data_IF_210715950566
#
_entry.id   IF_210715950566
#
_cell.length_a   1.000
_cell.length_b   1.000
_cell.length_c   1.000
_cell.angle_alpha   90.00
_cell.angle_beta   90.00
_cell.angle_gamma   90.00
#
_symmetry.space_group_name_H-M   'P 1'
#
loop_
_entity.id
_entity.type
_entity.pdbx_description
1 polymer ?
#
# COMPACT_ATOMS: atom_id res chain seq x y z
N UNK A 1 -9.92 10.65 -9.74
CA UNK A 1 -10.97 9.43 -9.98
C UNK A 1 -11.91 10.42 -11.46
N UNK A 2 -12.50 11.57 -10.82
CA UNK A 2 -13.42 11.78 -11.55
C UNK A 2 -13.00 11.47 -13.64
N UNK A 3 -11.91 12.02 -13.82
CA UNK A 3 -11.60 12.02 -15.02
C UNK A 3 -11.53 10.38 -15.80
N UNK A 4 -10.85 9.68 -14.25
CA UNK A 4 -10.42 8.05 -15.05
C UNK A 4 -11.84 7.56 -14.89
N UNK A 5 -12.87 7.68 -14.38
CA UNK A 5 -14.37 7.45 -14.81
C UNK A 5 -14.77 7.67 -15.97
N UNK A 6 -14.84 9.11 -16.19
CA UNK A 6 -15.69 9.89 -17.57
C UNK A 6 -14.62 8.74 -18.67
N UNK A 7 -13.76 8.95 -18.60
CA UNK A 7 -12.56 8.22 -19.56
C UNK A 7 -12.78 6.78 -19.72
N UNK A 8 -13.11 6.32 -19.11
CA UNK A 8 -13.49 4.50 -18.52
C UNK A 8 -12.25 3.84 -18.32
N UNK A 9 -11.26 4.57 -17.85
CA UNK A 9 -9.53 4.07 -17.52
C UNK A 9 -9.50 2.73 -16.80
N UNK A 10 -8.65 1.59 -17.49
CA UNK A 10 -8.95 0.59 -16.74
C UNK A 10 -7.93 0.79 -15.65
N UNK A 11 -8.47 1.57 -14.15
CA UNK A 11 -7.66 1.79 -13.26
C UNK A 11 -8.08 1.55 -11.60
N UNK A 12 -6.97 0.80 -10.80
CA UNK A 12 -7.34 0.39 -9.64
C UNK A 12 -6.91 1.16 -8.92
N UNK A 13 -7.43 1.63 -7.80
CA UNK A 13 -6.97 2.41 -6.43
C UNK A 13 -7.30 1.56 -5.55
N UNK A 14 -5.71 1.06 -4.99
CA UNK A 14 -6.02 0.63 -3.69
C UNK A 14 -5.75 1.86 -2.31
N UNK A 15 -6.40 1.98 -1.22
CA UNK A 15 -6.26 2.72 -0.61
C UNK A 15 -6.19 1.98 0.92
N UNK A 16 -4.75 2.24 1.33
CA UNK A 16 -4.25 1.29 2.83
C UNK A 16 -5.18 2.15 4.02
N UNK A 17 -6.34 1.90 4.17
CA UNK A 17 -6.99 2.55 5.32
C UNK A 17 -5.89 1.95 7.07
N UNK A 18 -5.30 2.80 7.39
CA UNK A 18 -4.38 2.62 8.46
C UNK A 18 -5.08 3.58 9.71
N UNK A 19 -6.27 3.75 9.32
CA UNK A 19 -7.01 4.51 10.36
C UNK A 19 -6.78 6.08 10.83
N UNK A 20 -5.43 6.44 10.80
CA UNK A 20 -5.18 7.51 10.82
C UNK A 20 -3.87 8.39 9.78
N UNK A 21 -4.38 9.44 9.62
CA UNK A 21 -3.28 10.62 8.98
C UNK A 21 -2.74 11.40 9.63
N UNK A 22 -1.19 10.64 10.05
CA UNK A 22 -0.23 10.93 11.23
C UNK A 22 -1.46 11.21 12.22
N UNK A 23 -1.58 11.88 13.12
CA UNK A 23 -1.95 11.69 14.17
C UNK A 23 -3.97 12.17 14.53
N UNK A 24 -4.30 11.99 13.15
CA UNK A 24 -6.05 12.62 12.66
C UNK A 24 -6.73 11.43 12.37
N UNK A 25 -7.37 10.83 13.26
CA UNK A 25 -8.12 9.66 13.01
C UNK A 25 -9.22 9.71 12.07
N UNK A 26 -9.54 8.81 11.48
CA UNK A 26 -10.45 8.93 10.22
C UNK A 26 -11.85 9.33 10.46
N UNK A 27 -12.28 9.79 11.33
CA UNK A 27 -13.53 10.12 12.01
C UNK A 27 -13.30 11.90 11.69
N UNK A 28 -12.07 12.55 12.14
CA UNK A 28 -11.61 13.74 11.42
C UNK A 28 -11.12 13.85 10.36
N UNK A 29 -11.04 12.72 9.63
CA UNK A 29 -10.44 13.15 8.23
C UNK A 29 -11.68 13.07 7.34
N UNK A 30 -12.49 12.22 7.18
CA UNK A 30 -13.87 12.30 6.74
C UNK A 30 -14.98 11.86 7.17
N UNK A 31 -16.60 12.34 6.38
CA UNK A 31 -17.30 12.69 7.19
C UNK A 31 -18.05 11.19 6.23
N UNK A 32 -17.54 10.62 5.60
CA UNK A 32 -18.70 9.10 4.96
C UNK A 32 -18.57 8.07 6.07
N UNK A 33 -19.10 7.36 6.15
CA UNK A 33 -19.17 6.66 7.00
C UNK A 33 -17.93 5.20 6.78
N UNK A 34 -17.77 4.85 5.68
CA UNK A 34 -16.90 4.20 5.19
C UNK A 34 -15.91 5.03 4.39
N UNK A 35 -14.76 4.50 3.91
CA UNK A 35 -13.80 5.26 3.28
C UNK A 35 -13.98 4.86 1.11
N UNK A 36 -14.61 3.38 1.55
CA UNK A 36 -15.13 3.03 0.48
C UNK A 36 -16.64 4.00 -0.21
N UNK A 37 -17.06 4.13 0.19
CA UNK A 37 -18.39 5.46 0.01
C UNK A 37 -18.01 6.19 -0.90
N UNK A 38 -17.01 6.29 -0.80
CA UNK A 38 -16.39 7.49 -2.14
C UNK A 38 -16.17 6.99 -3.55
N UNK A 39 -16.24 5.68 -3.56
CA UNK A 39 -16.19 5.24 -5.00
C UNK A 39 -17.49 5.19 -5.82
N UNK A 40 -18.74 5.41 -4.99
CA UNK A 40 -19.84 5.31 -5.63
C UNK A 40 -20.10 7.05 -5.79
N UNK A 41 -19.37 7.76 -5.61
CA UNK A 41 -19.04 9.44 -5.73
C UNK A 41 -18.73 9.49 -7.31
N UNK A 42 -17.92 9.16 -7.64
CA UNK A 42 -17.09 8.74 -8.89
C UNK A 42 -17.47 8.07 -9.80
N UNK A 43 -18.41 6.94 -9.77
CA UNK A 43 -18.87 6.15 -10.33
C UNK A 43 -17.81 4.63 -10.49
N UNK A 44 -16.94 4.81 -9.33
CA UNK A 44 -15.91 3.76 -9.48
C UNK A 44 -16.73 2.21 -8.49
N UNK A 45 -16.65 1.17 -9.26
CA UNK A 45 -16.32 -0.03 -7.79
C UNK A 45 -15.91 -0.19 -6.67
N UNK A 46 -16.37 0.07 -5.81
CA UNK A 46 -15.74 -0.42 -4.38
C UNK A 46 -16.07 -1.63 -3.74
N UNK A 47 -14.89 -2.05 -3.32
CA UNK A 47 -14.67 -3.05 -2.39
C UNK A 47 -13.47 -2.86 -1.05
N UNK A 48 -14.37 -3.26 0.16
CA UNK A 48 -13.52 -3.22 1.16
C UNK A 48 -12.60 -5.28 1.32
N UNK A 49 -11.88 -4.59 2.29
CA UNK A 49 -11.00 -5.99 2.63
C UNK A 49 -10.31 -6.08 3.74
N UNK A 50 -10.03 -6.56 4.65
CA UNK A 50 -8.44 -6.51 5.53
C UNK A 50 -7.45 -6.75 4.94
N UNK A 51 -6.95 -5.85 5.67
CA UNK A 51 -4.99 -5.41 4.86
C UNK A 51 -4.56 -6.52 5.53
N UNK A 52 -4.45 -7.14 6.47
CA UNK A 52 -3.76 -7.81 7.31
C UNK A 52 -3.69 -9.64 6.84
N UNK A 53 -4.93 -9.62 5.76
CA UNK A 53 -5.26 -10.98 5.11
C UNK A 53 -4.80 -10.82 3.72
N UNK A 54 -3.43 -12.35 3.83
CA UNK A 54 -2.78 -12.22 2.81
C UNK A 54 -3.75 -12.99 1.87
N UNK A 55 -4.55 -13.70 1.96
CA UNK A 55 -5.49 -14.33 0.84
C UNK A 55 -6.94 -13.58 0.61
N UNK A 56 -7.40 -12.54 1.34
CA UNK A 56 -8.25 -11.81 0.82
C UNK A 56 -7.73 -10.87 0.05
N UNK A 57 -6.01 -9.96 0.11
CA UNK A 57 -5.50 -9.41 -0.61
C UNK A 57 -5.61 -9.50 -1.79
N UNK A 58 -5.34 -10.87 -2.10
CA UNK A 58 -4.70 -11.82 -3.52
C UNK A 58 -6.25 -11.75 -4.42
N UNK A 59 -7.50 -12.34 -3.47
CA UNK A 59 -8.44 -12.13 -4.26
C UNK A 59 -9.39 -11.18 -4.61
N UNK A 60 -9.43 -9.83 -3.83
CA UNK A 60 -10.32 -8.94 -4.26
C UNK A 60 -9.48 -8.43 -4.90
N UNK A 61 -8.23 -8.00 -5.01
CA UNK A 61 -6.81 -7.23 -5.64
C UNK A 61 -6.93 -7.98 -6.62
N UNK A 62 -6.49 -9.15 -6.91
CA UNK A 62 -6.54 -9.90 -8.41
C UNK A 62 -8.29 -9.53 -9.16
N UNK A 63 -9.20 -9.59 -8.24
CA UNK A 63 -10.49 -9.55 -9.31
C UNK A 63 -10.54 -8.24 -9.47
N UNK A 64 -10.02 -7.14 -8.69
CA UNK A 64 -10.60 -5.58 -9.01
C UNK A 64 -9.60 -5.38 -10.14
N UNK A 65 -8.32 -5.96 -10.45
CA UNK A 65 -7.25 -6.02 -11.86
C UNK A 65 -7.87 -6.63 -12.58
N UNK A 66 -8.54 -7.47 -12.76
CA UNK A 66 -9.25 -8.27 -13.76
C UNK A 66 -10.49 -8.00 -14.22
N UNK A 67 -11.24 -7.08 -13.71
CA UNK A 67 -12.51 -6.29 -14.08
C UNK A 67 -11.69 -4.97 -14.57
N UNK A 68 -11.41 -4.43 -13.74
CA UNK A 68 -10.48 -3.06 -14.45
C UNK A 68 -10.09 -3.45 -16.35
N UNK A 69 -9.09 -4.36 -16.28
CA UNK A 69 -9.21 -5.14 -17.79
C UNK A 69 -10.08 -5.33 -18.94
N UNK A 70 -10.96 -5.82 -17.85
CA UNK A 70 -12.42 -6.05 -19.05
C UNK A 70 -13.31 -5.16 -18.90
N UNK A 71 -12.67 -3.84 -19.09
CA UNK A 71 -13.66 -2.89 -19.22
C UNK A 71 -14.79 -2.51 -18.22
N UNK A 72 -14.55 -2.97 -17.20
CA UNK A 72 -16.09 -2.58 -16.05
C UNK A 72 -15.13 -1.13 -15.32
N UNK A 73 -16.10 -0.60 -14.77
CA UNK A 73 -15.68 1.04 -14.48
C UNK A 73 -14.62 0.95 -13.52
N UNK A 74 -13.82 2.05 -13.20
CA UNK A 74 -12.67 1.87 -12.22
C UNK A 74 -12.76 1.26 -11.11
N UNK A 75 -11.75 1.05 -10.21
CA UNK A 75 -11.99 -0.24 -9.12
C UNK A 75 -11.56 0.75 -7.94
N UNK A 76 -12.09 0.75 -6.72
CA UNK A 76 -11.65 1.35 -5.53
C UNK A 76 -11.17 -0.05 -4.38
N UNK A 77 -10.54 0.05 -4.14
CA UNK A 77 -10.16 -1.55 -2.93
C UNK A 77 -9.48 -0.26 -1.46
N UNK A 78 -10.36 -0.66 -0.66
CA UNK A 78 -9.80 0.06 0.83
C UNK A 78 -9.51 -1.23 1.31
N UNK A 79 -8.27 -1.07 1.95
CA UNK A 79 -7.54 -2.55 2.62
C UNK A 79 -7.61 -1.71 4.06
N UNK A 80 -8.29 -1.89 4.96
CA UNK A 80 -8.21 -1.82 6.16
C UNK A 80 -6.71 -2.85 7.17
N UNK A 81 -6.04 -1.62 7.79
CA UNK A 81 -4.88 -2.17 8.00
C UNK A 81 -4.33 -1.33 9.45
N UNK A 82 -3.16 -1.76 10.27
CA UNK A 82 -3.04 -0.60 11.00
C UNK A 82 -1.17 -0.49 10.96
N UNK A 83 -0.87 1.17 10.87
CA UNK A 83 0.72 1.08 10.72
C UNK A 83 0.77 0.46 12.22
N UNK A 84 1.71 -0.14 12.56
CA UNK A 84 2.52 -0.44 13.52
C UNK A 84 2.82 0.10 14.65
N UNK A 85 3.66 1.28 14.13
CA UNK A 85 4.67 2.02 14.35
C UNK A 85 4.42 3.70 14.18
N UNK A 86 5.13 4.37 14.54
CA UNK A 86 5.14 6.13 14.46
C UNK A 86 4.85 6.61 12.88
N UNK A 87 4.36 7.51 12.48
CA UNK A 87 4.33 7.83 11.20
C UNK A 87 5.50 8.05 11.06
N UNK A 88 6.77 8.36 11.65
CA UNK A 88 7.88 8.45 10.84
C UNK A 88 8.61 8.28 12.16
N UNK A 89 10.21 7.92 12.39
CA UNK A 89 11.20 7.18 12.95
C UNK A 89 11.36 8.53 14.44
N UNK A 90 10.55 9.59 14.15
CA UNK A 90 10.50 10.48 15.84
C UNK A 90 9.27 10.21 16.18
N UNK A 91 7.80 9.61 15.61
CA UNK A 91 6.91 9.73 15.68
C UNK A 91 6.63 8.71 16.95
N UNK A 92 6.42 8.56 18.15
CA UNK A 92 6.06 7.85 19.11
C UNK A 92 4.33 6.89 19.04
N UNK A 93 3.42 7.60 18.00
CA UNK A 93 2.25 6.97 18.00
C UNK A 93 1.50 6.84 19.07
N UNK A 94 1.83 7.87 20.03
CA UNK A 94 0.98 8.21 21.20
C UNK A 94 -0.36 8.38 21.31
N UNK A 95 -0.79 8.55 20.51
CA UNK A 95 -2.38 8.76 19.79
C UNK A 95 -2.62 7.89 19.05
N UNK A 96 -1.87 6.60 19.55
CA UNK A 96 -3.12 5.08 18.52
C UNK A 96 -2.82 4.86 20.23
N UNK A 97 -4.65 4.66 20.45
CA UNK A 97 -4.83 3.72 21.57
C UNK A 97 -4.55 2.51 21.98
N UNK A 98 -4.83 1.56 23.18
CA UNK A 98 -4.52 0.55 23.29
C UNK A 98 -6.06 -0.45 22.74
N UNK A 99 -6.84 0.52 22.81
CA UNK A 99 -7.76 -0.10 22.08
C UNK A 99 -7.69 -0.54 20.65
N UNK A 100 -7.36 1.15 19.71
CA UNK A 100 -7.16 0.36 18.26
C UNK A 100 -5.82 -0.71 17.98
N UNK A 101 -4.85 -0.77 19.35
CA UNK A 101 -3.69 -1.96 18.95
C UNK A 101 -4.35 -3.30 19.11
N UNK A 102 -5.76 -3.14 19.49
CA UNK A 102 -6.56 -4.54 19.79
C UNK A 102 -7.29 -4.90 18.87
N UNK A 103 -7.85 -3.99 17.97
CA UNK A 103 -8.49 -4.49 16.92
C UNK A 103 -8.08 -5.46 16.06
N UNK A 104 -8.93 -6.08 15.22
CA UNK A 104 -8.35 -7.27 14.08
C UNK A 104 -7.08 -6.50 13.08
N UNK A 105 -7.43 -5.68 12.40
CA UNK A 105 -6.47 -4.97 11.81
C UNK A 105 -5.78 -4.06 12.19
N UNK A 106 -4.79 -4.78 13.40
CA UNK A 106 -4.36 -4.58 14.01
C UNK A 106 -2.85 -5.27 14.05
N UNK A 107 -3.16 -6.58 13.21
CA UNK A 107 -2.14 -7.93 13.51
C UNK A 107 -1.27 -7.34 12.37
N UNK A 108 -0.11 -7.91 12.96
CA UNK A 108 0.82 -8.02 12.40
C UNK A 108 0.62 -8.91 11.11
N UNK A 109 0.30 -8.58 9.28
CA UNK A 109 0.50 -8.88 8.18
C UNK A 109 1.52 -10.11 8.10
N UNK A 110 2.82 -9.55 8.00
CA UNK A 110 3.77 -11.07 7.84
C UNK A 110 3.31 -12.11 8.73
N UNK A 111 3.30 -11.73 9.81
CA UNK A 111 2.84 -13.42 10.37
C UNK A 111 2.18 -13.62 10.66
N UNK A 112 0.85 -12.97 10.41
CA UNK A 112 -0.44 -13.64 9.50
C UNK A 112 0.13 -15.07 8.34
N UNK A 113 0.51 -13.88 7.38
CA UNK A 113 1.00 -14.45 6.45
C UNK A 113 1.23 -15.67 6.49
N UNK A 114 2.74 -15.96 7.16
CA UNK A 114 3.59 -17.07 7.49
C UNK A 114 2.93 -18.37 8.03
N UNK A 115 2.00 -17.80 9.27
CA UNK A 115 1.05 -18.78 9.43
C UNK A 115 0.03 -19.50 8.63
N UNK A 116 -0.05 -18.80 7.49
CA UNK A 116 -1.06 -19.22 6.13
C UNK A 116 -0.39 -20.10 5.69
N UNK A 117 0.58 -19.93 5.50
CA UNK A 117 1.88 -20.59 4.36
C UNK A 117 2.26 -22.13 5.12
N UNK A 118 1.84 -21.52 6.22
CA UNK A 118 2.53 -23.04 6.83
C UNK A 118 1.63 -23.79 6.91
N UNK A 119 0.17 -23.74 7.47
CA UNK A 119 -1.15 -24.57 7.69
C UNK A 119 -1.24 -24.66 6.54
N UNK A 120 -1.31 -24.08 5.75
CA UNK A 120 -1.38 -24.71 3.83
C UNK A 120 -0.30 -25.68 3.47
N UNK A 121 0.56 -26.37 4.18
CA UNK A 121 1.53 -26.64 3.53
C UNK A 121 2.70 -26.71 2.63
N UNK A 122 2.54 -24.99 2.09
CA UNK A 122 3.25 -24.66 0.74
C UNK A 122 4.62 -24.56 0.62
N UNK A 123 5.27 -24.42 2.04
CA UNK A 123 6.83 -24.95 2.34
C UNK A 123 6.75 -25.09 3.84
N UNK A 124 7.86 -25.35 4.22
CA UNK A 124 8.43 -25.59 5.93
C UNK A 124 8.78 -24.56 6.17
N UNK A 125 8.88 -24.81 7.72
CA UNK A 125 9.15 -23.42 8.46
C UNK A 125 11.12 -23.07 8.21
N UNK A 126 12.01 -24.26 7.73
CA UNK A 126 12.79 -23.93 7.67
C UNK A 126 13.29 -22.71 6.30
N UNK A 127 12.62 -23.67 5.20
CA UNK A 127 12.28 -22.77 4.20
C UNK A 127 12.28 -21.33 4.49
N UNK A 128 11.18 -21.02 4.91
CA UNK A 128 10.52 -19.81 5.64
C UNK A 128 11.74 -18.60 6.05
N UNK A 129 12.50 -19.87 6.90
CA UNK A 129 13.01 -19.04 8.03
C UNK A 129 14.30 -18.56 6.90
N UNK A 130 14.55 -19.16 5.77
CA UNK A 130 15.87 -19.33 5.06
C UNK A 130 15.62 -17.86 4.11
N UNK A 131 14.13 -17.26 3.51
CA UNK A 131 13.63 -16.67 2.69
C UNK A 131 13.62 -15.51 3.90
N UNK A 132 13.56 -15.29 4.82
CA UNK A 132 13.61 -14.02 6.34
C UNK A 132 15.66 -14.14 5.80
N UNK A 133 16.65 -14.83 6.02
CA UNK A 133 17.31 -14.28 6.22
C UNK A 133 17.93 -13.72 4.65
N UNK A 134 17.51 -14.33 4.16
CA UNK A 134 18.09 -14.11 2.61
C UNK A 134 17.84 -12.54 2.00
N UNK A 135 16.66 -12.43 2.85
CA UNK A 135 15.59 -10.66 2.16
C UNK A 135 16.68 -9.95 3.56
N UNK A 136 16.68 -10.35 5.16
CA UNK A 136 17.57 -9.50 5.51
C UNK A 136 19.41 -9.29 4.90
N UNK A 137 20.11 -10.22 4.48
CA UNK A 137 21.23 -9.78 4.16
C UNK A 137 21.18 -9.41 2.45
N UNK A 138 19.84 -9.36 1.52
CA UNK A 138 19.14 -8.52 1.13
C UNK A 138 19.62 -6.87 1.06
N UNK A 139 19.02 -6.43 2.10
CA UNK A 139 18.97 -5.20 2.58
C UNK A 139 20.35 -4.78 3.16
N UNK A 140 20.92 -5.43 3.96
CA UNK A 140 22.62 -5.13 4.49
C UNK A 140 23.69 -4.99 3.11
N UNK A 141 23.19 -6.02 2.06
CA UNK A 141 24.47 -5.53 1.07
C UNK A 141 23.57 -4.12 0.21
N UNK A 142 22.20 -3.85 0.06
CA UNK A 142 21.78 -2.73 -0.45
C UNK A 142 22.35 -1.70 0.45
N UNK A 143 22.21 -1.71 1.88
CA UNK A 143 22.81 -0.36 2.48
C UNK A 143 23.93 -0.39 2.38
N UNK A 144 24.64 -1.51 2.70
CA UNK A 144 26.47 -1.20 2.41
C UNK A 144 26.80 -0.54 0.88
N UNK A 145 26.15 -1.23 -0.09
CA UNK A 145 26.19 -0.28 -1.66
C UNK A 145 26.41 1.04 -1.36
N UNK A 146 24.93 1.50 -0.91
CA UNK A 146 24.54 3.22 -0.72
C UNK A 146 25.75 3.60 0.17
N UNK A 147 26.11 3.06 1.35
CA UNK A 147 26.90 4.16 2.45
C UNK A 147 28.31 4.36 1.65
N UNK A 148 28.72 3.10 0.31
CA UNK A 148 30.13 3.46 -0.29
C UNK A 148 30.02 4.31 -1.53
N UNK A 149 28.82 4.76 -1.75
CA UNK A 149 28.30 5.67 -3.13
C UNK A 149 29.08 7.03 -2.83
N UNK A 150 29.91 7.81 -3.38
CA UNK A 150 30.05 9.27 -3.62
C UNK A 150 28.70 10.22 -3.08
N UNK A 151 28.75 10.78 -1.86
CA UNK A 151 27.93 12.17 -2.18
C UNK A 151 27.97 12.60 -3.00
N UNK A 152 26.76 13.10 -3.76
CA UNK A 152 26.10 13.97 -4.53
C UNK A 152 27.26 14.89 -4.87
N UNK A 153 27.44 15.42 -5.93
CA UNK A 153 28.50 16.42 -6.44
C UNK A 153 27.62 17.75 -6.82
N UNK A 154 28.19 18.89 -6.24
CA UNK A 154 27.42 19.69 -6.67
C UNK A 154 27.32 20.43 -7.72
N UNK A 155 28.80 20.17 -8.60
CA UNK A 155 28.85 20.40 -9.91
C UNK A 155 28.34 19.36 -10.68
N UNK A 156 27.83 18.08 -10.37
CA UNK A 156 27.04 17.25 -11.07
C UNK A 156 25.85 17.89 -12.18
N UNK A 157 26.08 17.54 -13.21
CA UNK A 157 25.12 18.49 -14.80
C UNK A 157 23.64 17.39 -14.49
N UNK A 158 23.44 16.99 -12.84
CA UNK A 158 21.93 16.81 -12.80
C UNK A 158 20.92 17.51 -13.57
N UNK A 159 19.90 16.91 -14.21
CA UNK A 159 18.89 17.48 -14.39
C UNK A 159 17.68 15.83 -14.23
N UNK A 160 16.25 16.47 -13.58
CA UNK A 160 15.18 15.59 -13.53
C UNK A 160 15.10 15.58 -15.36
N UNK A 161 14.67 14.33 -15.95
CA UNK A 161 14.39 14.32 -17.20
C UNK A 161 13.30 15.07 -17.41
N UNK A 162 13.87 16.24 -18.16
CA UNK A 162 13.01 17.48 -18.51
C UNK A 162 13.37 17.73 -20.30
N UNK A 163 12.23 16.62 -20.90
CA UNK A 163 12.41 16.32 -22.46
C UNK A 163 11.35 17.50 -22.98
N UNK A 164 11.85 18.48 -23.83
CA UNK A 164 11.07 19.32 -24.45
C UNK A 164 10.46 18.94 -25.58
N UNK A 165 10.98 17.79 -25.93
CA UNK A 165 10.20 16.66 -26.76
C UNK A 165 8.97 15.69 -26.33
N UNK A 166 8.41 16.34 -24.74
CA UNK A 166 7.26 15.40 -24.42
C UNK A 166 6.52 16.61 -24.29
N UNK A 167 6.55 18.33 -24.09
CA UNK A 167 5.77 19.49 -24.22
C UNK A 167 5.05 19.28 -25.41
N UNK A 168 3.35 18.98 -25.19
CA UNK A 168 2.07 19.31 -25.74
C UNK A 168 2.10 20.56 -25.93
N UNK A 169 2.41 20.81 -27.74
CA UNK A 169 2.20 21.85 -28.34
C UNK A 169 0.77 22.20 -28.43
N UNK A 170 0.53 23.03 -27.82
CA UNK A 170 -1.16 23.36 -28.00
C UNK A 170 -1.49 23.71 -29.48
N UNK A 171 -2.56 22.93 -29.79
CA UNK A 171 -2.90 23.44 -30.80
C UNK A 171 -3.65 24.63 -31.06
#
# INVERSE_FOLDING_TARGET
MNIAAVEQVPLVIVATNNHYAYSTSNEREFACAELVDRAKGYGFEGYNLDGTDLSACLDVIGSAVKRARAGRPPQMVVASTLRLSGHGEHDDASYVTDEIKREPFAQDCLKRAEKLIVDLNLVDAETLQGWRDDAATQVDQAITIAQKEAAPDANEDWCAISTRALVEQAQ
#
